data_IF_215005783456
#
_entry.id   IF_215005783456
#
_cell.length_a   1.000
_cell.length_b   1.000
_cell.length_c   1.000
_cell.angle_alpha   90.00
_cell.angle_beta   90.00
_cell.angle_gamma   90.00
#
_symmetry.space_group_name_H-M   'P 1'
#
loop_
_entity.id
_entity.type
_entity.pdbx_description
1 polymer ?
#
# COMPACT_ATOMS: atom_id res chain seq x y z
N UNK A 1 -5.43 -9.15 -6.23
CA UNK A 1 -4.57 -8.40 -7.29
C UNK A 1 -2.98 -9.26 -6.62
N UNK A 2 -2.38 -10.04 -6.45
CA UNK A 2 -0.92 -10.48 -6.19
C UNK A 2 -0.36 -9.30 -6.92
N UNK A 3 0.45 -8.59 -6.70
CA UNK A 3 0.96 -7.23 -7.56
C UNK A 3 2.55 -7.93 -8.30
N UNK A 4 2.57 -9.35 -7.78
CA UNK A 4 3.96 -9.78 -8.72
C UNK A 4 3.30 -11.22 -9.52
N UNK A 5 2.19 -12.35 -9.00
CA UNK A 5 2.21 -13.74 -9.27
C UNK A 5 1.26 -13.61 -11.08
N UNK A 6 2.16 -13.90 -11.56
CA UNK A 6 1.81 -14.34 -12.78
C UNK A 6 3.20 -14.53 -14.25
N UNK A 7 3.48 -15.65 -13.90
CA UNK A 7 3.88 -16.64 -14.77
C UNK A 7 4.25 -18.11 -14.30
N UNK A 8 3.60 -18.78 -15.55
CA UNK A 8 3.57 -20.49 -15.34
C UNK A 8 4.69 -20.76 -14.96
N UNK A 9 4.10 -22.52 -14.84
CA UNK A 9 5.01 -23.37 -14.54
C UNK A 9 5.89 -24.02 -15.68
N UNK A 10 7.55 -24.37 -15.15
CA UNK A 10 7.91 -25.36 -16.09
C UNK A 10 9.12 -25.43 -14.84
N UNK A 11 9.44 -26.69 -14.48
CA UNK A 11 10.49 -27.82 -13.48
C UNK A 11 10.64 -27.22 -12.52
N UNK A 12 10.84 -27.99 -11.54
CA UNK A 12 12.09 -28.59 -10.68
C UNK A 12 12.24 -27.63 -9.60
N UNK A 13 12.35 -26.73 -8.76
CA UNK A 13 12.46 -26.06 -7.62
C UNK A 13 11.57 -25.11 -7.14
N UNK A 14 11.26 -25.25 -5.75
CA UNK A 14 9.66 -24.39 -5.54
C UNK A 14 9.57 -23.16 -5.96
N UNK A 15 9.03 -22.83 -6.96
CA UNK A 15 8.67 -21.86 -7.89
C UNK A 15 8.47 -20.61 -6.85
N UNK A 16 7.40 -20.85 -6.25
CA UNK A 16 7.04 -19.52 -5.23
C UNK A 16 8.13 -18.47 -4.72
N UNK A 17 9.11 -19.37 -4.01
CA UNK A 17 10.35 -18.61 -3.51
C UNK A 17 11.02 -18.02 -3.98
N UNK A 18 11.82 -18.70 -4.97
CA UNK A 18 12.42 -17.80 -5.98
C UNK A 18 11.36 -16.53 -6.26
N UNK A 19 10.32 -16.22 -6.83
CA UNK A 19 9.28 -15.85 -7.56
C UNK A 19 9.38 -14.13 -6.40
N UNK A 20 8.68 -14.55 -5.25
CA UNK A 20 8.93 -13.93 -4.05
C UNK A 20 9.81 -12.75 -3.71
N UNK A 21 11.10 -13.37 -4.05
CA UNK A 21 12.91 -12.83 -4.02
C UNK A 21 13.23 -11.70 -5.02
N UNK A 22 12.32 -12.22 -5.77
CA UNK A 22 12.56 -11.06 -7.56
C UNK A 22 11.73 -10.51 -6.74
N UNK A 23 10.34 -10.56 -6.45
CA UNK A 23 9.31 -9.57 -6.32
C UNK A 23 9.71 -8.36 -5.58
N UNK A 24 10.26 -9.03 -4.60
CA UNK A 24 10.66 -8.14 -3.22
C UNK A 24 11.72 -7.20 -3.76
N UNK A 25 13.07 -7.75 -4.82
CA UNK A 25 13.81 -6.82 -5.16
C UNK A 25 13.48 -5.73 -6.05
N UNK A 26 12.04 -6.25 -6.95
CA UNK A 26 11.81 -5.26 -7.72
C UNK A 26 11.25 -4.32 -6.96
N UNK A 27 10.31 -4.41 -5.79
CA UNK A 27 10.05 -3.76 -4.98
C UNK A 27 10.55 -2.68 -4.25
N UNK A 28 12.14 -3.32 -3.74
CA UNK A 28 13.06 -2.39 -3.58
C UNK A 28 13.53 -1.86 -4.39
N UNK A 29 13.86 -1.80 -5.49
CA UNK A 29 14.26 -1.11 -7.04
C UNK A 29 13.12 -0.08 -7.01
N UNK A 30 12.07 -0.24 -6.75
CA UNK A 30 11.28 1.23 -7.22
C UNK A 30 10.75 2.20 -5.83
N UNK A 31 11.23 1.38 -5.21
CA UNK A 31 11.42 2.32 -3.61
C UNK A 31 12.57 3.32 -3.95
N UNK A 32 13.93 2.56 -4.15
CA UNK A 32 15.12 3.26 -4.00
C UNK A 32 15.06 3.94 -5.56
N UNK A 33 14.75 3.74 -6.61
CA UNK A 33 14.31 4.58 -7.86
C UNK A 33 13.36 6.34 -7.31
N UNK A 34 12.40 5.62 -6.35
CA UNK A 34 12.06 7.11 -6.05
C UNK A 34 10.85 7.15 -6.99
N UNK A 35 9.72 8.00 -5.93
CA UNK A 35 8.53 8.38 -6.06
C UNK A 35 8.70 10.17 -5.81
N UNK A 36 7.70 10.45 -6.49
CA UNK A 36 7.11 11.83 -6.20
C UNK A 36 5.61 11.91 -6.09
N UNK A 37 5.03 12.69 -5.64
CA UNK A 37 3.69 13.14 -5.66
C UNK A 37 3.53 14.69 -6.04
N UNK A 38 2.85 14.44 -7.36
CA UNK A 38 2.55 15.43 -8.40
C UNK A 38 1.77 16.40 -7.71
N UNK A 39 1.62 17.62 -8.85
CA UNK A 39 0.17 18.81 -8.35
C UNK A 39 -0.75 17.94 -8.00
N UNK A 40 -1.66 17.42 -8.45
CA UNK A 40 -2.73 16.62 -8.62
C UNK A 40 -2.32 15.58 -7.86
N UNK A 41 -1.63 15.32 -7.00
CA UNK A 41 -1.42 14.39 -6.01
C UNK A 41 -1.86 13.07 -6.26
N UNK A 42 -1.14 12.47 -7.69
CA UNK A 42 -0.59 11.77 -8.05
C UNK A 42 0.64 10.99 -7.55
N UNK A 43 1.01 9.65 -7.54
CA UNK A 43 2.43 8.85 -7.13
C UNK A 43 2.49 8.78 -8.73
N UNK A 44 4.08 9.02 -8.83
CA UNK A 44 4.76 9.19 -9.89
C UNK A 44 6.11 8.41 -9.80
N UNK A 45 6.27 7.52 -10.75
CA UNK A 45 8.59 6.78 -10.59
C UNK A 45 8.84 7.79 -11.20
N UNK A 46 9.90 8.17 -10.21
CA UNK A 46 11.02 9.09 -11.12
C UNK A 46 11.87 8.86 -12.28
N UNK A 47 12.28 6.64 -11.90
CA UNK A 47 12.80 6.28 -12.83
C UNK A 47 11.59 6.23 -14.11
N UNK A 48 12.62 6.63 -15.44
CA UNK A 48 11.84 6.22 -16.87
C UNK A 48 11.09 5.02 -16.84
N UNK A 49 12.60 4.76 -16.70
CA UNK A 49 12.75 3.31 -17.15
C UNK A 49 11.85 1.89 -16.40
N UNK A 50 11.39 2.26 -14.93
CA UNK A 50 11.11 1.37 -14.40
C UNK A 50 9.34 2.03 -14.44
N UNK A 51 9.52 3.11 -14.17
CA UNK A 51 7.75 3.94 -15.42
C UNK A 51 7.38 2.76 -16.33
N UNK A 52 7.80 2.69 -16.89
CA UNK A 52 7.85 2.18 -18.17
C UNK A 52 7.48 0.92 -18.60
N UNK A 53 7.84 -0.02 -17.37
CA UNK A 53 7.97 -1.48 -17.14
C UNK A 53 6.47 -1.88 -16.96
N UNK A 54 6.37 -2.90 -17.35
CA UNK A 54 4.59 -3.36 -16.79
C UNK A 54 4.26 -3.34 -15.68
N UNK A 55 5.29 -4.06 -14.46
CA UNK A 55 5.19 -4.03 -13.15
C UNK A 55 5.65 -2.41 -12.72
N UNK A 56 5.81 -2.09 -13.32
CA UNK A 56 6.05 -0.28 -12.39
C UNK A 56 4.38 0.23 -12.77
N UNK A 57 3.90 0.25 -14.31
CA UNK A 57 2.57 0.82 -14.61
C UNK A 57 1.39 -0.11 -13.28
N UNK A 58 1.55 -1.48 -13.26
CA UNK A 58 1.21 -2.28 -12.77
C UNK A 58 0.56 -1.83 -11.26
N UNK A 59 2.13 -0.90 -10.24
CA UNK A 59 2.84 -0.67 -8.63
C UNK A 59 1.62 0.84 -9.28
N UNK A 60 1.81 1.68 -10.18
CA UNK A 60 1.25 3.11 -10.84
C UNK A 60 -0.21 2.95 -10.61
N UNK A 61 -0.79 2.22 -10.99
CA UNK A 61 -2.22 1.75 -11.24
C UNK A 61 -2.85 1.27 -10.04
N UNK A 62 -2.27 0.52 -9.28
CA UNK A 62 -2.40 0.18 -7.65
C UNK A 62 -2.93 0.76 -6.44
N UNK A 63 -1.59 1.89 -6.66
CA UNK A 63 -1.44 3.11 -5.91
C UNK A 63 -2.14 4.16 -6.35
N UNK A 64 -2.59 4.55 -7.37
CA UNK A 64 -3.38 5.83 -7.49
C UNK A 64 -4.58 5.72 -7.97
N UNK A 65 -5.03 4.37 -8.16
CA UNK A 65 -6.55 3.91 -8.38
C UNK A 65 -7.14 3.41 -7.12
N UNK A 66 -6.19 3.04 -6.05
CA UNK A 66 -6.77 2.24 -4.85
C UNK A 66 -6.61 2.71 -3.70
N UNK A 67 -5.74 3.95 -3.48
CA UNK A 67 -5.48 4.69 -2.25
C UNK A 67 -6.75 6.08 -2.01
N UNK A 68 -7.39 6.40 -1.55
CA UNK A 68 -8.34 7.79 -1.77
C UNK A 68 -7.17 8.79 -1.52
N UNK A 69 -7.29 10.01 -2.27
CA UNK A 69 -6.39 11.41 -2.35
C UNK A 69 -7.11 12.38 -0.96
N UNK A 70 -8.59 12.31 -0.95
CA UNK A 70 -8.90 13.26 -0.35
C UNK A 70 -8.79 12.65 1.14
N UNK A 71 -9.12 13.40 2.05
CA UNK A 71 -9.07 13.45 3.34
C UNK A 71 -10.39 12.53 3.47
N UNK A 72 -11.53 13.28 3.58
CA UNK A 72 -12.76 12.17 3.06
C UNK A 72 -13.17 11.23 3.15
N UNK A 73 -12.65 11.07 1.73
CA UNK A 73 -12.48 9.51 1.13
C UNK A 73 -11.29 8.83 2.03
N UNK A 74 -10.17 8.96 2.63
CA UNK A 74 -9.83 8.55 3.75
C UNK A 74 -10.01 8.17 5.14
N UNK A 75 -10.84 9.47 5.41
CA UNK A 75 -11.77 9.05 6.83
C UNK A 75 -12.61 7.96 6.54
N UNK A 76 -13.58 7.86 5.51
CA UNK A 76 -14.39 7.01 4.89
C UNK A 76 -13.81 5.15 4.77
N UNK A 77 -12.74 5.38 4.29
CA UNK A 77 -12.24 4.09 3.71
C UNK A 77 -11.49 3.46 5.32
N UNK A 78 -11.03 4.22 6.51
CA UNK A 78 -10.88 4.17 8.12
C UNK A 78 -12.46 3.62 8.59
N UNK A 79 -13.05 4.24 8.61
CA UNK A 79 -14.62 3.57 8.88
C UNK A 79 -15.21 2.15 8.52
N UNK A 80 -14.77 2.63 7.42
CA UNK A 80 -15.12 0.74 6.23
C UNK A 80 -14.23 -0.19 7.22
N UNK A 81 -12.72 0.09 6.93
CA UNK A 81 -12.35 -0.96 7.64
C UNK A 81 -12.18 -1.30 9.21
N UNK A 82 -12.34 -0.45 9.99
CA UNK A 82 -13.10 -0.65 11.17
C UNK A 82 -14.30 -1.13 11.77
N UNK A 83 -15.63 -1.07 11.04
CA UNK A 83 -16.30 -1.69 10.59
C UNK A 83 -16.07 -3.19 10.30
N UNK A 84 -15.07 -3.53 9.74
CA UNK A 84 -14.87 -5.09 9.12
C UNK A 84 -14.01 -5.91 9.98
N UNK A 85 -13.22 -5.05 10.93
CA UNK A 85 -12.45 -5.72 12.41
C UNK A 85 -12.89 -7.01 12.78
N UNK A 86 -14.14 -7.96 12.51
CA UNK A 86 -14.80 -8.74 12.95
C UNK A 86 -13.87 -9.94 11.95
N UNK A 87 -13.48 -9.73 10.95
CA UNK A 87 -12.86 -10.61 10.04
C UNK A 87 -11.24 -10.05 9.66
N UNK A 88 -10.28 -11.01 9.28
CA UNK A 88 -9.17 -10.55 8.98
C UNK A 88 -9.45 -10.16 7.34
N UNK A 89 -8.46 -9.05 7.33
CA UNK A 89 -8.34 -8.54 5.94
C UNK A 89 -7.87 -9.21 5.15
N UNK A 90 -8.42 -9.66 3.96
CA UNK A 90 -7.60 -9.80 2.66
C UNK A 90 -6.21 -9.03 2.73
N UNK A 91 -5.08 -10.48 1.74
CA UNK A 91 -3.61 -9.28 1.84
C UNK A 91 -4.13 -8.08 0.47
N UNK A 92 -4.76 -8.00 -0.60
CA UNK A 92 -4.98 -6.46 -1.20
C UNK A 92 -5.83 -5.56 -0.57
N UNK A 93 -6.58 -6.05 0.97
CA UNK A 93 -6.35 -4.89 1.64
C UNK A 93 -6.14 -4.56 2.50
N UNK A 94 -5.05 -5.45 3.16
CA UNK A 94 -3.88 -4.89 3.94
C UNK A 94 -2.97 -4.21 3.18
N UNK A 95 -2.32 -4.38 2.29
CA UNK A 95 -1.49 -4.02 1.10
C UNK A 95 -2.16 -2.17 1.23
N UNK A 96 -3.71 -2.08 0.60
CA UNK A 96 -3.97 -0.86 0.30
C UNK A 96 -3.85 -0.12 1.77
N UNK A 97 -4.45 -1.03 2.93
CA UNK A 97 -3.94 -0.05 4.08
C UNK A 97 -2.78 0.50 4.15
N UNK A 98 -1.72 -0.09 4.17
CA UNK A 98 -0.16 0.05 4.39
C UNK A 98 0.24 1.27 3.16
N UNK A 99 -0.54 1.40 2.35
CA UNK A 99 -0.17 2.15 1.56
C UNK A 99 -1.02 3.72 1.53
N UNK A 100 -2.07 3.23 2.40
CA UNK A 100 -3.11 4.70 2.85
C UNK A 100 -2.16 4.80 4.08
N UNK A 101 -1.74 4.44 4.58
CA UNK A 101 -0.98 4.65 5.83
C UNK A 101 0.46 5.52 5.56
N UNK A 102 1.13 5.05 4.73
CA UNK A 102 2.40 5.87 4.24
C UNK A 102 1.65 7.33 3.13
N UNK A 103 0.74 7.11 2.44
CA UNK A 103 0.06 8.31 2.28
C UNK A 103 -0.34 9.59 3.33
N UNK A 104 -0.93 8.89 4.09
CA UNK A 104 -1.33 9.63 5.30
C UNK A 104 -0.32 10.59 6.13
N UNK A 105 0.62 9.60 6.14
CA UNK A 105 1.80 10.40 6.68
C UNK A 105 3.07 11.37 5.81
N UNK A 106 3.03 11.12 4.46
CA UNK A 106 3.30 11.99 3.52
C UNK A 106 2.12 13.17 3.94
N UNK A 107 0.88 13.17 3.43
CA UNK A 107 0.41 14.10 4.07
C UNK A 107 0.18 14.77 5.20
N UNK A 108 0.40 14.21 6.39
CA UNK A 108 0.22 14.76 7.49
C UNK A 108 1.60 15.53 7.55
N UNK A 109 3.13 15.86 6.90
CA UNK A 109 4.31 16.04 6.83
C UNK A 109 4.20 17.09 5.96
N UNK A 110 3.63 17.08 4.90
CA UNK A 110 3.35 18.19 4.02
C UNK A 110 3.06 19.32 3.50
N UNK A 111 1.64 19.06 4.67
CA UNK A 111 0.62 19.96 4.84
C UNK A 111 1.36 21.52 5.34
N UNK A 112 0.91 22.70 4.73
CA UNK A 112 1.34 23.70 5.35
C UNK A 112 0.88 24.48 6.22
N UNK A 113 -0.73 23.99 6.07
CA UNK A 113 -1.80 24.51 7.33
C UNK A 113 -1.65 23.26 8.80
N UNK A 114 -1.30 24.15 9.66
CA UNK A 114 -1.43 22.78 11.56
C UNK A 114 -2.65 22.03 11.27
N UNK A 115 -3.90 22.98 10.90
CA UNK A 115 -5.14 22.69 11.05
C UNK A 115 -5.29 20.87 10.04
N UNK A 116 -5.25 21.17 8.63
CA UNK A 116 -4.54 20.00 7.87
C UNK A 116 -3.69 19.19 8.41
N UNK A 117 -2.57 19.40 8.91
CA UNK A 117 -1.48 18.59 9.44
C UNK A 117 -2.03 17.89 10.54
N UNK A 118 -2.92 18.18 11.84
CA UNK A 118 -3.39 17.57 12.21
C UNK A 118 -4.73 16.89 12.04
N UNK A 119 -5.41 17.07 11.08
CA UNK A 119 -6.43 16.25 10.44
C UNK A 119 -5.88 14.69 10.00
N UNK A 120 -4.74 15.50 8.95
CA UNK A 120 -4.15 14.28 7.95
C UNK A 120 -3.30 13.21 9.68
N UNK A 121 -2.84 13.85 10.34
CA UNK A 121 -2.36 12.82 11.88
C UNK A 121 -3.34 12.21 12.34
N UNK A 122 -4.47 12.56 12.35
CA UNK A 122 -5.50 12.16 12.78
C UNK A 122 -6.34 10.72 12.02
N UNK A 123 -6.01 11.14 11.29
CA UNK A 123 -6.13 9.96 9.45
C UNK A 123 -5.06 8.93 9.61
N UNK A 124 -3.41 9.25 9.86
CA UNK A 124 -2.47 8.61 10.10
C UNK A 124 -2.60 7.88 11.24
N UNK A 125 -3.01 8.08 12.89
CA UNK A 125 -2.96 7.81 14.11
C UNK A 125 -4.70 6.45 13.71
N UNK A 126 -5.37 6.56 12.98
CA UNK A 126 -6.58 5.65 12.85
C UNK A 126 -5.99 4.54 12.08
N UNK A 127 -5.40 4.98 10.89
CA UNK A 127 -5.01 3.78 10.28
C UNK A 127 -4.04 2.89 10.59
N UNK A 128 -2.81 3.74 11.44
CA UNK A 128 -2.22 2.49 12.46
C UNK A 128 -2.83 1.83 13.21
N UNK A 129 -3.99 1.93 14.16
CA UNK A 129 -4.36 2.04 15.00
C UNK A 129 -5.36 0.04 14.08
N UNK A 130 -5.85 0.67 13.03
CA UNK A 130 -6.16 -0.66 12.32
C UNK A 130 -4.93 -1.52 11.84
N UNK A 131 -4.11 -1.27 11.60
CA UNK A 131 -2.68 -1.82 11.50
C UNK A 131 -1.80 -2.79 12.19
N UNK A 132 -1.99 -2.35 13.57
CA UNK A 132 -1.59 -3.10 14.84
C UNK A 132 -3.06 -4.17 15.31
N UNK A 133 -4.19 -3.80 14.89
CA UNK A 133 -4.79 -4.45 14.83
C UNK A 133 -5.13 -5.93 14.13
N UNK A 134 -5.10 -5.83 13.17
CA UNK A 134 -4.98 -6.65 12.45
C UNK A 134 -3.59 -7.58 12.13
N UNK A 135 -2.44 -6.97 12.14
CA UNK A 135 -1.48 -8.08 12.85
C UNK A 135 -1.55 -8.58 14.04
N UNK A 136 -2.02 -8.04 14.66
CA UNK A 136 -2.20 -9.13 16.42
C UNK A 136 -3.08 -9.87 16.13
N UNK A 137 -4.28 -9.37 15.53
CA UNK A 137 -5.47 -10.83 14.93
C UNK A 137 -5.02 -12.48 14.48
N UNK A 138 -4.07 -11.57 13.35
CA UNK A 138 -3.17 -12.57 12.46
C UNK A 138 -2.46 -13.61 13.02
N UNK A 139 -2.19 -13.31 13.91
CA UNK A 139 -1.50 -14.21 14.75
C UNK A 139 -2.41 -15.58 15.66
N UNK A 140 -3.17 -15.03 15.54
CA UNK A 140 -4.01 -16.13 16.34
C UNK A 140 -4.81 -17.17 15.55
N UNK A 141 -5.01 -16.78 14.43
CA UNK A 141 -5.34 -17.67 13.50
C UNK A 141 -4.69 -18.29 12.22
N UNK A 142 -3.38 -18.03 12.11
CA UNK A 142 -2.48 -18.59 11.09
C UNK A 142 -1.92 -20.04 11.82
N UNK A 143 -2.60 -20.98 12.60
CA UNK A 143 -2.72 -22.28 13.14
C UNK A 143 -3.81 -23.25 12.50
N UNK A 144 -4.41 -23.44 10.94
CA UNK A 144 -4.94 -24.50 11.16
C UNK A 144 -4.67 -24.90 9.74
#
# INVERSE_FOLDING_TARGET
MWIFSSLEVAAGTTPASQTAVSDANLMFELLLGGVEIDQDNNIVLLDKEMASMRQGRAFLSQINDNIPRSRSSMEQMVKTLEDQRRKPLTPVQFENLILSLVYSAHQAWHQEERREQEAWGGVLLQLANVTVHELRGNYLFNYT
#
